data_IF_241796415615
#
_entry.id   IF_241796415615
#
_cell.length_a   1.000
_cell.length_b   1.000
_cell.length_c   1.000
_cell.angle_alpha   90.00
_cell.angle_beta   90.00
_cell.angle_gamma   90.00
#
_symmetry.space_group_name_H-M   'P 1'
#
loop_
_entity.id
_entity.type
_entity.pdbx_description
1 polymer ?
#
# COMPACT_ATOMS: atom_id res chain seq x y z
N UNK A 1 9.60 7.22 -5.74
CA UNK A 1 10.19 6.62 -4.17
C UNK A 1 8.52 6.61 -3.39
N UNK A 2 8.77 5.68 -2.76
CA UNK A 2 7.22 5.51 -1.95
C UNK A 2 7.65 6.15 -0.82
N UNK A 3 6.50 6.98 -0.18
CA UNK A 3 6.67 7.89 0.79
C UNK A 3 5.11 7.66 2.43
N UNK A 4 5.82 6.65 3.48
CA UNK A 4 4.49 6.20 3.74
C UNK A 4 4.60 7.27 5.04
N UNK A 5 2.93 7.92 5.24
CA UNK A 5 2.33 9.28 5.28
C UNK A 5 1.49 8.60 6.53
N UNK A 6 2.16 8.99 7.85
CA UNK A 6 1.52 8.64 9.30
C UNK A 6 0.15 9.47 9.49
N UNK A 7 0.25 11.10 9.16
CA UNK A 7 -0.99 11.73 9.54
C UNK A 7 -2.29 11.57 8.54
N UNK A 8 -2.11 10.94 7.29
CA UNK A 8 -2.86 10.81 6.64
C UNK A 8 -3.46 9.80 6.38
N UNK A 9 -3.18 8.61 6.80
CA UNK A 9 -2.85 6.87 6.95
C UNK A 9 -2.56 6.50 5.57
N UNK A 10 -1.99 6.89 4.76
CA UNK A 10 -1.42 6.43 3.60
C UNK A 10 0.01 6.25 3.17
N UNK A 11 -0.02 5.28 1.47
CA UNK A 11 1.52 5.40 1.33
C UNK A 11 1.23 6.34 -0.27
N UNK A 12 2.44 7.39 -0.26
CA UNK A 12 1.87 8.57 -1.47
C UNK A 12 3.32 7.80 -2.47
N UNK A 13 3.45 7.88 -3.78
CA UNK A 13 4.28 7.18 -4.62
C UNK A 13 4.56 8.67 -5.65
N UNK A 14 5.61 9.03 -5.44
CA UNK A 14 5.91 10.04 -6.30
C UNK A 14 7.31 9.32 -7.73
N UNK A 15 7.28 10.37 -8.55
CA UNK A 15 8.54 10.25 -9.72
C UNK A 15 9.73 11.12 -9.24
N UNK A 16 10.69 11.25 -9.74
CA UNK A 16 12.02 11.64 -9.76
C UNK A 16 11.92 13.38 -9.78
N UNK A 17 10.63 13.77 -10.44
CA UNK A 17 10.62 15.18 -10.17
C UNK A 17 9.30 15.55 -9.61
N UNK A 18 8.54 14.74 -8.36
CA UNK A 18 8.25 14.88 -6.98
C UNK A 18 6.57 14.76 -8.03
N UNK A 19 6.52 14.36 -9.24
CA UNK A 19 4.92 14.51 -9.78
C UNK A 19 3.98 13.04 -8.94
N UNK A 20 3.02 13.33 -8.09
CA UNK A 20 2.40 12.35 -7.63
C UNK A 20 2.06 11.30 -9.19
N UNK A 21 2.27 10.03 -8.41
CA UNK A 21 2.02 8.45 -9.45
C UNK A 21 0.72 8.07 -8.54
N UNK A 22 0.52 7.58 -7.48
CA UNK A 22 -0.57 7.06 -6.79
C UNK A 22 -0.38 7.45 -5.40
N UNK A 23 -1.94 7.24 -4.43
CA UNK A 23 -1.95 7.35 -3.06
C UNK A 23 -2.80 6.56 -3.06
N UNK A 24 -2.35 4.98 -1.74
CA UNK A 24 -3.35 4.54 -1.59
C UNK A 24 -3.03 4.01 -0.10
N UNK A 25 -4.56 3.79 0.39
CA UNK A 25 -4.37 3.68 1.77
C UNK A 25 -5.31 4.37 3.04
N UNK A 26 -6.32 4.24 3.69
CA UNK A 26 -6.97 5.21 4.74
C UNK A 26 -7.10 4.33 6.21
N UNK A 27 -7.41 5.05 7.33
CA UNK A 27 -7.50 4.48 8.81
C UNK A 27 -8.06 3.20 8.31
N UNK A 28 -7.69 2.17 8.96
CA UNK A 28 -7.88 1.23 9.48
C UNK A 28 -7.27 0.67 10.60
N UNK A 29 -7.86 -0.49 11.53
CA UNK A 29 -7.54 -0.85 12.84
C UNK A 29 -7.15 -2.09 12.85
N UNK A 30 -6.82 -2.95 13.85
CA UNK A 30 -7.33 -4.40 13.49
C UNK A 30 -8.85 -5.17 13.60
N UNK A 31 -9.66 -3.73 13.38
CA UNK A 31 -10.85 -4.38 13.03
C UNK A 31 -10.84 -4.81 11.50
N UNK A 32 -10.02 -4.07 11.07
CA UNK A 32 -9.89 -3.52 9.43
C UNK A 32 -9.09 -4.16 8.54
N UNK A 33 -9.29 -5.99 8.63
CA UNK A 33 -8.18 -6.77 8.00
C UNK A 33 -8.75 -7.26 7.15
N UNK A 34 -9.33 -6.77 5.84
CA UNK A 34 -10.61 -7.19 4.97
C UNK A 34 -11.16 -7.87 5.18
N UNK A 35 -12.16 -8.33 3.54
CA UNK A 35 -12.83 -8.90 3.32
C UNK A 35 -13.76 -9.34 4.27
N UNK A 36 -13.25 -10.61 5.36
CA UNK A 36 -13.73 -10.94 6.37
C UNK A 36 -13.59 -10.60 7.92
N UNK A 37 -12.99 -9.58 8.08
CA UNK A 37 -12.87 -8.53 9.37
C UNK A 37 -14.50 -8.08 10.08
N UNK A 38 -14.28 -7.57 10.80
CA UNK A 38 -15.46 -6.69 11.43
C UNK A 38 -15.83 -5.50 10.86
N UNK A 39 -15.16 -4.84 10.35
CA UNK A 39 -15.07 -3.26 9.40
C UNK A 39 -14.86 -3.92 7.53
N UNK A 40 -14.81 -4.53 7.02
CA UNK A 40 -14.25 -5.00 5.92
C UNK A 40 -13.37 -3.88 4.45
N UNK A 41 -13.64 -2.61 5.20
CA UNK A 41 -13.00 -1.20 5.17
C UNK A 41 -12.01 -0.69 5.55
N UNK A 42 -10.90 0.67 5.01
CA UNK A 42 -10.48 0.01 3.08
C UNK A 42 -9.83 -0.94 3.00
N UNK A 43 -9.67 -0.97 1.60
CA UNK A 43 -9.71 -1.74 0.64
C UNK A 43 -7.60 -1.67 1.60
N UNK A 44 -7.42 -1.03 1.86
CA UNK A 44 -5.66 -0.80 2.54
C UNK A 44 -5.73 -0.42 3.38
N UNK A 45 -6.18 -0.78 4.34
CA UNK A 45 -5.87 -0.08 6.18
C UNK A 45 -4.83 -0.13 6.39
N UNK A 46 -4.59 1.25 7.14
CA UNK A 46 -3.26 1.39 8.21
C UNK A 46 -3.42 2.86 9.18
N UNK A 47 -3.16 2.17 10.70
CA UNK A 47 -3.38 3.09 11.63
C UNK A 47 -2.12 4.27 12.13
N UNK A 48 -0.66 3.50 11.47
CA UNK A 48 0.35 4.42 11.81
C UNK A 48 1.53 3.63 10.40
N UNK A 49 1.45 3.87 9.53
CA UNK A 49 2.21 3.73 8.47
C UNK A 49 3.49 4.71 8.63
N UNK A 50 5.00 3.69 8.59
CA UNK A 50 6.05 4.25 9.15
C UNK A 50 6.91 3.86 8.77
N UNK A 51 7.52 2.83 8.02
CA UNK A 51 8.00 2.62 6.71
C UNK A 51 7.92 1.76 5.77
N UNK A 52 8.31 1.46 4.53
CA UNK A 52 7.94 1.03 3.42
C UNK A 52 9.52 0.27 2.51
N UNK A 53 9.46 -0.54 2.42
CA UNK A 53 9.64 -1.96 1.74
C UNK A 53 9.18 -2.04 0.13
N UNK A 54 10.24 -2.60 -0.82
CA UNK A 54 9.33 -2.60 -2.16
C UNK A 54 9.91 -4.09 -2.93
N UNK A 55 9.12 -4.69 -3.36
CA UNK A 55 10.09 -5.35 -4.65
C UNK A 55 8.99 -5.11 -5.48
N UNK A 56 9.32 -5.83 -6.85
CA UNK A 56 9.03 -5.99 -8.27
C UNK A 56 7.38 -6.56 -7.76
N UNK A 57 7.38 -7.11 -7.17
CA UNK A 57 5.76 -8.33 -7.26
C UNK A 57 4.85 -6.90 -5.65
N UNK A 58 5.30 -6.16 -5.15
CA UNK A 58 4.48 -6.09 -3.58
C UNK A 58 5.07 -4.91 -3.04
N UNK A 59 4.44 -4.13 -2.08
CA UNK A 59 4.72 -2.88 -1.56
C UNK A 59 4.46 -3.71 -0.18
N UNK A 60 5.66 -3.49 1.02
CA UNK A 60 5.48 -3.96 2.42
C UNK A 60 5.12 -2.81 3.26
N UNK A 61 4.38 -2.42 3.92
CA UNK A 61 4.25 -1.36 4.98
C UNK A 61 4.29 -1.55 6.33
N UNK A 62 4.84 -1.25 7.15
CA UNK A 62 5.26 -1.30 8.68
C UNK A 62 4.15 -0.49 9.40
N UNK A 63 2.84 -0.93 9.66
CA UNK A 63 1.95 -0.48 10.45
C UNK A 63 1.50 -0.86 12.01
N UNK A 64 2.83 -0.02 12.45
CA UNK A 64 2.98 0.20 14.05
C UNK A 64 2.13 -0.30 14.91
N UNK A 65 1.24 0.71 14.91
CA UNK A 65 0.06 0.81 15.91
C UNK A 65 -1.18 -0.93 15.87
N UNK A 66 -1.15 -1.41 14.56
CA UNK A 66 -1.80 -2.13 14.56
C UNK A 66 -0.97 -3.70 14.52
N UNK A 67 0.10 -3.16 14.97
CA UNK A 67 1.46 -4.64 14.88
C UNK A 67 1.45 -5.63 13.72
N UNK A 68 1.72 -4.88 12.17
CA UNK A 68 1.20 -5.43 11.43
C UNK A 68 2.29 -4.97 10.37
N UNK A 69 2.27 -5.85 8.77
CA UNK A 69 2.59 -5.83 8.10
C UNK A 69 1.85 -5.79 6.98
N UNK A 70 1.27 -4.48 6.37
CA UNK A 70 0.47 -5.00 4.92
C UNK A 70 1.08 -5.17 4.12
N UNK A 71 1.13 -6.12 3.42
CA UNK A 71 1.45 -6.62 1.66
C UNK A 71 0.33 -5.92 1.07
N UNK A 72 0.66 -4.77 -0.03
CA UNK A 72 0.00 -4.69 -0.82
C UNK A 72 0.34 -4.96 -2.48
N UNK A 73 0.32 -5.84 -3.82
CA UNK A 73 0.21 -6.02 -4.52
C UNK A 73 0.30 -5.18 -5.76
N UNK A 74 1.55 -4.97 -5.89
CA UNK A 74 2.01 -3.89 -7.37
C UNK A 74 1.62 -4.72 -8.26
N UNK A 75 0.77 -3.83 -9.31
CA UNK A 75 0.61 -3.97 -10.55
C UNK A 75 0.59 -3.36 -11.82
N UNK A 76 0.96 -3.54 -12.99
CA UNK A 76 0.93 -2.68 -14.12
C UNK A 76 -0.07 -2.16 -14.50
N UNK A 77 -0.57 -0.89 -15.20
CA UNK A 77 -1.86 -0.56 -15.43
C UNK A 77 -2.20 -1.02 -16.95
N UNK A 78 -0.92 -1.30 -17.50
CA UNK A 78 -0.94 -1.75 -18.86
C UNK A 78 0.43 -2.91 -18.24
N UNK A 79 -0.29 -4.21 -19.54
CA UNK A 79 0.59 -5.19 -19.58
C UNK A 79 1.04 -5.66 -21.03
N UNK A 80 1.56 -5.96 -21.32
CA UNK A 80 1.50 -6.65 -23.07
C UNK A 80 2.59 -7.58 -22.68
N UNK A 81 2.23 -8.84 -23.32
CA UNK A 81 2.99 -10.10 -23.35
C UNK A 81 3.10 -11.07 -25.16
N UNK A 82 4.32 -11.43 -25.23
CA UNK A 82 4.89 -11.39 -26.32
C UNK A 82 4.90 -13.09 -26.16
N UNK A 83 4.30 -14.14 -27.03
CA UNK A 83 4.89 -15.57 -27.11
C UNK A 83 6.24 -15.70 -27.81
N UNK A 84 6.78 -16.49 -26.84
CA UNK A 84 8.26 -17.04 -27.11
C UNK A 84 7.80 -18.39 -28.68
N UNK A 85 8.53 -18.11 -29.21
CA UNK A 85 8.59 -18.69 -30.81
C UNK A 85 9.76 -20.29 -30.25
#
# INVERSE_FOLDING_TARGET
VFMPDAATFSVRVIDTNANPIIRFGRYGNMDSRGPKSSIPTPAIPFAWPQYVAVSNEAVYVSDVINRRIVRAKLNYSAEEAIPIK
#
